data_IF_963658926459
#
_entry.id   IF_963658926459
#
_cell.length_a   1.000
_cell.length_b   1.000
_cell.length_c   1.000
_cell.angle_alpha   90.00
_cell.angle_beta   90.00
_cell.angle_gamma   90.00
#
_symmetry.space_group_name_H-M   'P 1'
#
loop_
_entity.id
_entity.type
_entity.pdbx_description
1 polymer ?
#
# COMPACT_ATOMS: atom_id res chain seq x y z
N UNK A 1 -15.44 3.76 8.23
CA UNK A 1 -15.06 2.92 7.57
C UNK A 1 -14.53 3.64 6.59
N UNK A 2 -13.18 3.56 6.54
CA UNK A 2 -12.52 4.26 5.06
C UNK A 2 -13.03 3.12 3.54
N UNK A 3 -13.77 4.58 2.88
CA UNK A 3 -13.97 3.90 1.98
C UNK A 3 -13.30 2.92 0.57
N UNK A 4 -13.52 1.93 0.07
CA UNK A 4 -13.09 1.07 -0.97
C UNK A 4 -11.99 2.12 -1.96
N UNK A 5 -12.61 3.27 -2.12
CA UNK A 5 -12.24 4.48 -3.40
C UNK A 5 -10.69 4.80 -2.44
N UNK A 6 -11.35 5.09 -1.40
CA UNK A 6 -9.81 5.93 -0.37
C UNK A 6 -8.70 5.23 -0.23
N UNK A 7 -8.73 3.74 -0.16
CA UNK A 7 -7.78 2.73 -0.35
C UNK A 7 -6.74 2.55 -1.39
N UNK A 8 -7.74 2.34 -2.67
CA UNK A 8 -7.23 2.79 -4.01
C UNK A 8 -6.24 3.59 -4.32
N UNK A 9 -7.02 4.92 -3.86
CA UNK A 9 -5.98 6.02 -3.85
C UNK A 9 -4.71 5.58 -3.17
N UNK A 10 -4.49 5.17 -1.74
CA UNK A 10 -3.52 5.31 -1.25
C UNK A 10 -2.86 3.87 -1.67
N UNK A 11 -3.28 3.12 -1.88
CA UNK A 11 -2.01 2.03 -2.57
C UNK A 11 -1.62 2.62 -3.96
N UNK A 12 -2.41 3.48 -5.05
CA UNK A 12 -2.07 3.79 -6.10
C UNK A 12 -0.74 5.08 -5.87
N UNK A 13 -0.84 5.86 -5.17
CA UNK A 13 0.17 6.61 -4.64
C UNK A 13 1.33 6.36 -4.34
N UNK A 14 1.13 5.38 -3.39
CA UNK A 14 2.17 4.47 -2.52
C UNK A 14 2.94 3.70 -3.85
N UNK A 15 2.33 3.13 -4.82
CA UNK A 15 3.00 2.35 -5.69
C UNK A 15 4.08 3.08 -6.80
N UNK A 16 2.99 4.07 -7.26
CA UNK A 16 3.79 5.99 -8.01
C UNK A 16 5.04 6.02 -6.97
N UNK A 17 5.01 6.10 -5.59
CA UNK A 17 6.12 7.05 -4.97
C UNK A 17 7.59 5.96 -5.17
N UNK A 18 7.07 4.90 -4.80
CA UNK A 18 7.91 3.57 -4.62
C UNK A 18 8.60 3.06 -6.09
N UNK A 19 8.22 3.99 -7.27
CA UNK A 19 8.63 2.98 -8.64
C UNK A 19 8.13 1.58 -8.58
N UNK A 20 6.92 0.91 -7.73
CA UNK A 20 6.44 -0.18 -8.27
C UNK A 20 4.61 -0.43 -8.70
N UNK A 21 4.19 -1.51 -9.17
CA UNK A 21 3.02 -1.99 -9.49
C UNK A 21 2.20 -1.99 -8.41
N UNK A 22 0.75 -1.04 -8.53
CA UNK A 22 -0.12 -1.46 -7.64
C UNK A 22 -0.70 -2.60 -7.23
N UNK A 23 -0.61 -4.08 -7.69
CA UNK A 23 -0.53 -5.09 -7.38
C UNK A 23 0.63 -5.52 -6.37
N UNK A 24 1.79 -4.80 -6.53
CA UNK A 24 3.14 -5.26 -5.62
C UNK A 24 2.35 -4.07 -4.18
N UNK A 25 2.06 -3.23 -4.08
CA UNK A 25 1.54 -2.04 -2.95
C UNK A 25 -0.06 -2.48 -2.64
N UNK A 26 -0.93 -3.09 -3.28
CA UNK A 26 -1.73 -4.11 -3.01
C UNK A 26 -1.38 -4.95 -1.69
N UNK A 27 -0.62 -6.08 -2.34
CA UNK A 27 -0.30 -7.32 -1.78
C UNK A 27 0.65 -6.45 -0.10
N UNK A 28 1.08 -5.77 -0.27
CA UNK A 28 2.24 -4.97 0.84
C UNK A 28 0.40 -4.58 2.14
N UNK A 29 -0.43 -3.83 0.76
CA UNK A 29 -1.46 -2.96 1.76
C UNK A 29 -2.45 -4.29 2.73
N UNK A 30 -2.57 -5.26 1.81
CA UNK A 30 -3.25 -6.08 2.34
C UNK A 30 -2.44 -7.26 3.73
N UNK A 31 -1.25 -7.43 3.59
CA UNK A 31 -0.70 -8.09 4.65
C UNK A 31 -0.44 -7.07 6.00
N UNK A 32 -0.17 -5.73 5.37
CA UNK A 32 -0.57 -4.54 6.37
C UNK A 32 -1.80 -4.27 7.07
N UNK A 33 -2.55 -5.00 6.64
CA UNK A 33 -3.93 -4.31 7.29
C UNK A 33 -4.41 -3.21 7.22
N UNK A 34 -3.91 -2.85 5.75
CA UNK A 34 -4.02 -1.00 5.30
C UNK A 34 -3.51 -0.18 5.94
N UNK A 35 -2.69 -0.97 7.09
CA UNK A 35 -1.80 0.35 7.63
C UNK A 35 -0.71 0.64 7.41
N UNK A 36 -0.56 2.30 6.74
CA UNK A 36 0.41 2.50 5.61
C UNK A 36 2.16 2.69 6.57
N UNK A 37 1.93 2.72 7.93
CA UNK A 37 3.38 2.87 8.41
C UNK A 37 3.86 0.78 8.85
N UNK A 38 3.08 0.38 8.78
CA UNK A 38 3.48 -1.43 8.86
C UNK A 38 3.81 -1.50 7.24
N UNK A 39 3.15 -1.42 6.14
CA UNK A 39 3.36 -1.39 4.74
C UNK A 39 4.57 -1.09 4.33
N UNK A 40 5.21 0.40 4.89
CA UNK A 40 6.00 0.98 4.63
C UNK A 40 7.59 0.02 5.14
N UNK A 41 7.17 -0.23 6.67
CA UNK A 41 7.92 -1.36 7.28
C UNK A 41 8.42 -2.56 6.49
N UNK A 42 7.18 -3.22 5.91
CA UNK A 42 7.73 -4.39 5.47
C UNK A 42 8.04 -4.18 3.68
N UNK A 43 7.60 -3.25 3.00
CA UNK A 43 8.50 -2.78 2.41
C UNK A 43 10.07 -2.77 2.42
N UNK A 44 10.50 -1.89 3.52
CA UNK A 44 11.86 -1.50 3.71
C UNK A 44 12.19 -3.13 4.43
N UNK A 45 11.87 -3.90 4.34
CA UNK A 45 11.96 -5.03 5.16
C UNK A 45 12.34 -5.95 3.46
N UNK A 46 11.86 -5.88 2.81
CA UNK A 46 11.64 -7.05 1.26
C UNK A 46 12.97 -6.27 0.56
#
# INVERSE_FOLDING_TARGET
MPTQEAKAHHVGEWASLRNTSPEIAEAIFEVAGYDEKMAEKIWEEG
#
